data_IF_915407194310
#
_entry.id   IF_915407194310
#
_cell.length_a   1.000
_cell.length_b   1.000
_cell.length_c   1.000
_cell.angle_alpha   90.00
_cell.angle_beta   90.00
_cell.angle_gamma   90.00
#
_symmetry.space_group_name_H-M   'P 1'
#
loop_
_entity.id
_entity.type
_entity.pdbx_description
1 polymer ?
#
# COMPACT_ATOMS: atom_id res chain seq x y z
N UNK A 1 12.79 -12.32 -17.03
CA UNK A 1 12.68 -11.40 -18.08
C UNK A 1 12.35 -10.15 -18.48
N UNK A 2 12.82 -9.14 -18.88
CA UNK A 2 12.11 -7.73 -18.58
C UNK A 2 10.51 -7.62 -18.48
N UNK A 3 9.76 -8.76 -19.16
CA UNK A 3 8.36 -8.60 -19.49
C UNK A 3 7.78 -9.00 -18.30
N UNK A 4 8.36 -9.38 -16.90
CA UNK A 4 7.67 -10.44 -15.83
C UNK A 4 8.42 -9.60 -14.94
N UNK A 5 9.06 -8.62 -14.95
CA UNK A 5 8.93 -7.16 -14.15
C UNK A 5 8.32 -6.59 -14.37
N UNK A 6 7.44 -5.80 -15.50
CA UNK A 6 6.49 -4.97 -16.12
C UNK A 6 5.25 -5.23 -15.60
N UNK A 7 4.70 -6.42 -15.82
CA UNK A 7 3.69 -7.18 -15.46
C UNK A 7 3.61 -7.36 -13.85
N UNK A 8 4.67 -7.61 -13.31
CA UNK A 8 4.52 -7.63 -11.66
C UNK A 8 4.53 -6.69 -11.38
N UNK A 9 5.31 -5.23 -11.96
CA UNK A 9 5.05 -3.67 -11.11
C UNK A 9 3.90 -3.40 -11.47
N UNK A 10 2.89 -3.75 -12.56
CA UNK A 10 1.45 -3.49 -12.65
C UNK A 10 0.66 -3.93 -11.86
N UNK A 11 0.88 -5.29 -11.60
CA UNK A 11 0.37 -6.11 -10.36
C UNK A 11 0.31 -5.36 -9.26
N UNK A 12 1.53 -5.34 -8.74
CA UNK A 12 2.21 -3.90 -7.18
C UNK A 12 1.02 -2.85 -7.04
N UNK A 13 1.52 -2.02 -8.30
CA UNK A 13 0.53 -1.19 -8.38
C UNK A 13 -1.01 -1.05 -7.84
N UNK A 14 -1.47 -1.61 -8.65
CA UNK A 14 -3.17 -2.21 -8.47
C UNK A 14 -3.26 -2.85 -7.02
N UNK A 15 -2.67 -3.91 -6.53
CA UNK A 15 -2.82 -4.09 -5.21
C UNK A 15 -2.26 -3.06 -4.19
N UNK A 16 -1.17 -2.26 -4.28
CA UNK A 16 -1.29 -1.30 -3.54
C UNK A 16 -2.78 -0.27 -3.14
N UNK A 17 -3.31 -0.08 -5.04
CA UNK A 17 -4.32 1.33 -5.09
C UNK A 17 -5.96 0.52 -4.60
N UNK A 18 -5.97 -1.06 -4.85
CA UNK A 18 -7.22 -1.60 -4.32
C UNK A 18 -6.83 -1.82 -2.43
N UNK A 19 -5.86 -1.87 -2.33
CA UNK A 19 -5.86 -2.18 -0.12
C UNK A 19 -5.77 -0.82 0.17
N UNK A 20 -5.71 0.54 -0.51
CA UNK A 20 -5.65 1.50 0.12
C UNK A 20 -7.36 1.90 0.02
N UNK A 21 -7.81 1.11 -1.24
CA UNK A 21 -9.70 1.82 -1.28
C UNK A 21 -10.45 0.97 -0.30
N UNK A 22 -9.65 -0.24 -0.18
CA UNK A 22 -10.43 -0.98 0.69
C UNK A 22 -10.18 -1.03 2.41
N UNK A 23 -9.03 0.08 2.61
CA UNK A 23 -8.62 -0.24 4.28
C UNK A 23 -9.74 1.08 4.99
N UNK A 24 -9.93 1.15 5.94
CA UNK A 24 -11.12 1.34 6.96
C UNK A 24 -9.87 2.00 8.39
N UNK A 25 -10.30 3.52 8.65
CA UNK A 25 -8.98 3.78 10.23
C UNK A 25 -10.27 2.93 11.00
N UNK A 26 -9.51 1.81 12.09
CA UNK A 26 -10.76 1.54 12.68
C UNK A 26 -10.40 2.18 14.68
N UNK A 27 -10.03 3.05 14.35
CA UNK A 27 -9.15 3.15 15.25
C UNK A 27 -9.60 5.07 15.60
N UNK A 28 -9.87 5.47 17.46
CA UNK A 28 -10.69 7.07 17.25
C UNK A 28 -9.37 7.77 16.59
N UNK A 29 -10.16 8.77 15.66
CA UNK A 29 -9.13 9.45 14.64
C UNK A 29 -7.95 10.39 16.10
N UNK A 30 -8.43 11.25 17.27
CA UNK A 30 -8.03 11.82 18.13
C UNK A 30 -7.06 11.22 19.21
N UNK A 31 -7.23 9.78 18.74
CA UNK A 31 -5.89 8.87 19.50
C UNK A 31 -4.56 9.34 19.47
N UNK A 32 -3.68 8.68 20.00
CA UNK A 32 -2.25 8.33 19.46
C UNK A 32 -2.27 7.49 18.33
N UNK A 33 -3.49 6.54 18.73
CA UNK A 33 -3.66 5.19 17.39
C UNK A 33 -4.42 5.76 16.04
N UNK A 34 -5.01 6.89 16.29
CA UNK A 34 -5.67 7.22 15.18
C UNK A 34 -4.65 8.27 14.50
N UNK A 35 -3.58 8.85 15.13
CA UNK A 35 -2.57 9.94 14.39
C UNK A 35 -1.41 8.65 13.84
N UNK A 36 -1.00 7.38 14.31
CA UNK A 36 -0.39 6.41 13.91
C UNK A 36 -1.35 5.71 12.61
N UNK A 37 -2.49 5.71 12.53
CA UNK A 37 -3.79 4.99 11.62
C UNK A 37 -3.22 6.33 9.96
N UNK A 38 -3.59 7.56 10.38
CA UNK A 38 -3.40 8.55 9.55
C UNK A 38 -1.72 8.22 8.81
N UNK A 39 -1.71 8.63 9.92
CA UNK A 39 0.66 8.12 9.36
C UNK A 39 0.43 7.34 8.34
N UNK A 40 0.14 5.80 8.46
CA UNK A 40 0.50 4.85 7.74
C UNK A 40 -0.37 4.65 6.20
N UNK A 41 -1.36 5.65 6.22
CA UNK A 41 -2.19 5.84 5.18
C UNK A 41 -1.64 6.33 4.68
N UNK A 42 -1.20 7.40 4.91
CA UNK A 42 -0.52 8.76 4.16
C UNK A 42 1.26 8.14 3.70
N UNK A 43 1.82 7.42 4.37
CA UNK A 43 2.67 6.73 4.15
C UNK A 43 2.43 5.59 2.77
N UNK A 44 1.61 4.79 2.83
CA UNK A 44 1.18 3.97 1.55
C UNK A 44 0.70 5.16 0.24
N UNK A 45 0.24 6.00 0.77
CA UNK A 45 -0.01 6.81 -0.32
C UNK A 45 1.46 7.57 -1.06
N UNK A 46 1.81 7.83 -0.22
CA UNK A 46 2.89 8.58 -0.80
C UNK A 46 3.71 7.56 -1.82
N UNK A 47 4.23 6.46 -1.20
CA UNK A 47 4.72 5.07 -2.24
C UNK A 47 3.44 5.18 -3.22
N UNK A 48 2.43 5.06 -3.47
CA UNK A 48 1.69 4.70 -4.58
C UNK A 48 2.27 5.40 -5.65
N UNK A 49 2.34 7.24 -4.91
CA UNK A 49 2.47 8.54 -6.02
C UNK A 49 3.82 8.36 -6.36
N UNK A 50 4.88 7.87 -5.37
CA UNK A 50 6.44 7.44 -5.95
C UNK A 50 6.30 6.67 -6.97
N UNK A 51 5.77 5.31 -6.60
CA UNK A 51 5.83 3.93 -7.42
C UNK A 51 5.54 4.71 -8.95
N UNK A 52 4.52 5.74 -9.17
CA UNK A 52 3.76 5.60 -10.64
C UNK A 52 4.67 6.42 -11.08
N UNK A 53 5.23 7.58 -10.41
CA UNK A 53 6.39 8.62 -10.90
C UNK A 53 7.68 7.78 -11.45
N UNK A 54 7.99 6.59 -10.80
CA UNK A 54 8.88 5.71 -11.12
C UNK A 54 8.93 5.23 -12.71
N UNK A 55 7.80 4.57 -12.35
CA UNK A 55 7.34 4.26 -13.47
C UNK A 55 7.24 5.24 -15.08
N UNK A 56 6.45 6.26 -14.49
CA UNK A 56 6.47 7.27 -15.61
C UNK A 56 7.80 7.58 -16.02
N UNK A 57 8.62 7.47 -15.78
CA UNK A 57 10.70 7.31 -16.10
C UNK A 57 11.48 6.47 -16.21
N UNK A 58 10.19 5.06 -16.83
CA UNK A 58 11.16 3.81 -17.52
C UNK A 58 11.91 3.32 -16.29
N UNK A 59 11.27 3.39 -14.83
CA UNK A 59 12.41 3.00 -13.52
C UNK A 59 11.50 2.00 -12.69
N UNK A 60 11.34 0.83 -13.39
CA UNK A 60 10.35 -0.16 -13.05
C UNK A 60 11.06 -1.01 -11.83
N UNK A 61 12.16 -1.36 -11.52
CA UNK A 61 12.57 -1.58 -10.25
C UNK A 61 12.64 -0.27 -8.77
N UNK A 62 12.54 0.28 -8.87
CA UNK A 62 11.66 1.19 -7.91
C UNK A 62 10.68 1.55 -8.01
N UNK A 63 9.71 1.30 -9.09
CA UNK A 63 8.32 1.20 -9.05
C UNK A 63 7.87 0.20 -8.43
N UNK A 64 8.54 -0.76 -8.84
CA UNK A 64 7.93 -2.08 -7.99
C UNK A 64 8.15 -2.19 -5.91
N UNK A 65 9.55 -1.67 -6.04
CA UNK A 65 9.76 -1.08 -4.96
C UNK A 65 8.91 -0.38 -3.91
N UNK A 66 8.42 1.02 -4.56
CA UNK A 66 7.78 1.86 -3.98
C UNK A 66 6.82 0.97 -3.60
N UNK A 67 5.76 0.61 -4.41
CA UNK A 67 4.29 0.17 -4.67
C UNK A 67 4.41 -1.09 -3.26
N UNK A 68 5.58 -1.92 -3.63
CA UNK A 68 5.91 -3.24 -2.11
C UNK A 68 5.76 -2.50 -1.04
N UNK A 69 6.22 -1.20 -0.83
CA UNK A 69 6.48 -0.97 0.35
C UNK A 69 5.55 -0.25 0.90
N UNK A 70 4.87 0.50 0.20
CA UNK A 70 3.52 1.24 0.50
C UNK A 70 2.44 0.18 0.83
N UNK A 71 2.55 -1.30 0.19
CA UNK A 71 1.26 -2.10 0.94
C UNK A 71 2.07 -2.25 2.18
N UNK A 72 2.97 -2.32 2.23
CA UNK A 72 3.54 -3.04 3.78
C UNK A 72 3.50 -2.46 4.89
N UNK A 73 2.69 -0.88 4.43
CA UNK A 73 2.90 0.31 5.71
C UNK A 73 1.22 -0.35 5.84
N UNK A 74 0.43 -0.57 4.53
CA UNK A 74 -1.54 -1.17 5.20
C UNK A 74 -1.14 -2.62 5.78
N UNK A 75 -0.75 -3.59 5.53
CA UNK A 75 -0.15 -4.66 5.99
C UNK A 75 0.41 -4.87 7.63
N UNK A 76 1.10 -3.77 7.97
CA UNK A 76 1.84 -3.65 9.42
C UNK A 76 0.35 -2.96 9.92
N UNK A 77 0.14 -1.93 9.52
CA UNK A 77 -1.25 -1.26 10.45
C UNK A 77 -2.46 -2.65 10.34
N UNK A 78 -3.32 -3.04 9.66
CA UNK A 78 -4.00 -3.86 9.61
C UNK A 78 -3.48 -5.47 10.84
N UNK A 79 -2.67 -5.88 10.66
CA UNK A 79 -2.18 -6.68 11.69
C UNK A 79 -1.99 -6.07 13.25
N UNK A 80 -1.73 -5.11 13.36
CA UNK A 80 -2.07 -4.46 14.53
C UNK A 80 -3.49 -3.42 15.33
N UNK A 81 -4.21 -3.82 14.35
CA UNK A 81 -5.60 -3.49 14.26
C UNK A 81 -5.77 -2.03 14.01
N UNK A 82 -4.91 -1.24 13.37
CA UNK A 82 -5.29 0.41 13.22
C UNK A 82 -6.19 0.38 11.76
N UNK A 83 -6.73 -0.47 10.90
CA UNK A 83 -6.97 -0.59 9.83
C UNK A 83 -8.35 -1.43 10.21
N UNK A 84 -9.71 -1.59 9.82
CA UNK A 84 -10.51 -2.70 9.30
C UNK A 84 -10.11 -2.64 7.48
N UNK A 85 -10.13 -4.06 7.03
CA UNK A 85 -9.80 -4.46 5.86
C UNK A 85 -10.42 -5.71 5.97
N UNK A 86 -10.62 -6.35 4.59
CA UNK A 86 -11.70 -7.20 3.92
C UNK A 86 -10.84 -8.40 4.39
N UNK A 87 -11.28 -9.93 5.62
CA UNK A 87 -10.80 -10.66 5.66
C UNK A 87 -10.66 -11.82 4.51
N UNK A 88 -11.69 -11.37 3.59
CA UNK A 88 -11.73 -12.01 2.08
C UNK A 88 -10.88 -12.10 0.93
N UNK A 89 -9.61 -12.32 0.62
CA UNK A 89 -9.28 -11.91 -0.52
C UNK A 89 -7.67 -11.89 -0.94
N UNK A 90 -6.98 -11.64 -1.59
CA UNK A 90 -5.32 -11.66 -1.44
C UNK A 90 -4.80 -10.16 -1.73
N UNK A 91 -5.39 -9.26 -0.81
CA UNK A 91 -5.11 -7.55 -0.77
C UNK A 91 -4.15 -7.69 0.17
N UNK A 92 -4.30 -8.28 1.54
CA UNK A 92 -3.76 -8.05 2.53
C UNK A 92 -2.97 -10.15 2.74
N UNK A 93 -2.10 -9.65 3.80
CA UNK A 93 -1.43 -10.97 4.05
C UNK A 93 -1.60 -11.09 5.60
N UNK A 94 -2.49 -10.76 6.32
CA UNK A 94 -2.58 -10.76 7.67
C UNK A 94 -3.60 -11.96 7.84
#
# INVERSE_FOLDING_TARGET
>A
MPADLDEKTDRYEDLLADALDAAEIAVPPESPLGEAAAECEEMARSYLEDGRHFRADDDPVNALAAFSYGHAWLDAGARIGLFDVPDEGHLFTV
#
